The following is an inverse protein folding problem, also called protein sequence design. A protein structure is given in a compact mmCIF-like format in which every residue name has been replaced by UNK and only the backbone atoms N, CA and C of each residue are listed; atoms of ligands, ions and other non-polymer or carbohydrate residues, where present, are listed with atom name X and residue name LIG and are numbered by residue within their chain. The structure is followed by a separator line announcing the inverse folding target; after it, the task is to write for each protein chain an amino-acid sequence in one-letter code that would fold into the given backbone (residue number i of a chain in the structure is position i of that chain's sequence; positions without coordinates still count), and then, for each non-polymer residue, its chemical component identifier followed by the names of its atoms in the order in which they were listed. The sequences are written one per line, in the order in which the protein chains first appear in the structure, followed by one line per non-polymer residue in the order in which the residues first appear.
data_IF_911174066294
#
_entry.id   IF_911174066294
#
_cell.length_a   1.000
_cell.length_b   1.000
_cell.length_c   1.000
_cell.angle_alpha   90.00
_cell.angle_beta   90.00
_cell.angle_gamma   90.00
#
_symmetry.space_group_name_H-M   'P 1'
#
loop_
_entity.id
_entity.type
_entity.pdbx_description
1 polymer ?
#
# COMPACT_ATOMS: atom_id res chain seq x y z
N UNK A 1 -4.80 -36.52 9.48
CA UNK A 1 -5.74 -35.67 8.54
C UNK A 1 -4.90 -34.28 8.89
N UNK A 2 -4.08 -34.15 8.32
CA UNK A 2 -3.30 -32.31 8.83
C UNK A 2 -3.20 -31.83 6.81
N UNK A 3 -3.69 -32.32 6.57
CA UNK A 3 -3.35 -31.72 4.71
C UNK A 3 -4.29 -30.51 4.68
N UNK A 4 -5.33 -30.42 5.26
CA UNK A 4 -6.65 -29.47 4.95
C UNK A 4 -5.97 -27.60 5.06
N UNK A 5 -5.00 -27.78 6.17
CA UNK A 5 -4.96 -26.50 6.99
C UNK A 5 -3.46 -25.68 6.12
N UNK A 6 -2.81 -26.57 5.57
CA UNK A 6 -1.09 -26.49 5.03
C UNK A 6 -1.53 -25.55 3.13
N UNK A 7 -2.92 -26.83 2.46
CA UNK A 7 -3.32 -25.84 1.67
C UNK A 7 -4.26 -25.18 1.48
N UNK A 8 -4.61 -24.67 2.90
CA UNK A 8 -5.79 -22.95 3.05
C UNK A 8 -4.38 -22.38 3.20
N UNK A 9 -3.61 -22.40 3.94
CA UNK A 9 -2.66 -21.33 3.95
C UNK A 9 -1.75 -21.24 2.84
N UNK A 10 -2.07 -22.41 2.17
CA UNK A 10 -0.62 -21.75 0.49
C UNK A 10 -1.65 -21.16 -0.67
N UNK A 11 -2.76 -21.54 -0.58
CA UNK A 11 -4.49 -20.55 -1.14
C UNK A 11 -4.31 -19.23 -0.70
N UNK A 12 -4.33 -18.58 0.33
CA UNK A 12 -4.30 -17.55 0.92
C UNK A 12 -3.32 -17.22 0.54
N UNK A 13 -2.01 -17.38 0.86
CA UNK A 13 -0.96 -16.40 0.06
C UNK A 13 -1.05 -16.32 -1.12
N UNK A 14 -1.29 -17.34 -2.03
CA UNK A 14 -1.58 -17.04 -3.56
C UNK A 14 -2.54 -16.10 -3.83
N UNK A 15 -3.67 -16.04 -3.06
CA UNK A 15 -4.29 -15.13 -3.38
C UNK A 15 -4.03 -13.66 -2.75
N UNK A 16 -3.38 -13.44 -1.69
CA UNK A 16 -2.63 -12.16 -1.08
C UNK A 16 -2.10 -11.69 -2.46
N UNK A 17 -1.31 -12.28 -2.92
CA UNK A 17 -0.26 -12.00 -3.58
C UNK A 17 -0.72 -11.64 -5.33
N UNK A 18 -1.72 -12.44 -5.74
CA UNK A 18 -2.28 -11.93 -6.82
C UNK A 18 -3.32 -10.21 -6.91
N UNK A 19 -3.79 -10.69 -5.18
CA UNK A 19 -4.71 -9.33 -5.15
C UNK A 19 -3.68 -8.35 -4.89
N UNK A 20 -2.13 -8.11 -4.29
CA UNK A 20 -1.50 -7.20 -4.14
C UNK A 20 -0.59 -7.10 -6.01
N UNK A 21 -0.45 -8.06 -6.82
CA UNK A 21 -0.09 -7.73 -7.89
C UNK A 21 -1.55 -6.83 -8.91
N UNK A 22 -2.29 -7.14 -8.70
CA UNK A 22 -3.01 -6.72 -9.43
C UNK A 22 -3.93 -5.43 -9.14
N UNK A 23 -3.75 -5.03 -7.63
CA UNK A 23 -3.48 -3.46 -7.21
C UNK A 23 -3.01 -2.57 -7.52
N UNK A 24 -1.22 -3.30 -7.54
CA UNK A 24 -0.16 -2.13 -7.89
C UNK A 24 -0.35 -1.60 -9.28
N UNK A 25 -0.87 -2.99 -10.22
CA UNK A 25 -1.01 -2.32 -11.36
C UNK A 25 -1.70 -0.98 -11.77
N UNK A 26 -3.03 -1.08 -10.90
CA UNK A 26 -4.42 -0.39 -10.99
C UNK A 26 -3.96 1.05 -10.44
N UNK A 27 -2.95 0.90 -9.04
CA UNK A 27 -2.32 2.38 -8.46
C UNK A 27 -1.18 2.79 -9.57
N UNK A 28 -0.50 1.72 -10.34
CA UNK A 28 0.70 2.62 -10.85
C UNK A 28 -0.29 3.48 -11.97
N UNK A 29 -1.17 2.98 -12.66
CA UNK A 29 -1.97 3.19 -13.21
C UNK A 29 -2.31 4.66 -13.65
N UNK A 30 -3.34 4.49 -12.13
CA UNK A 30 -4.00 5.70 -11.66
C UNK A 30 -3.05 6.90 -11.51
N UNK A 31 -1.58 6.50 -10.91
CA UNK A 31 -0.90 7.70 -10.61
C UNK A 31 -0.24 8.38 -11.56
N UNK A 32 -0.22 7.24 -12.94
CA UNK A 32 0.30 8.22 -14.07
C UNK A 32 -1.16 8.65 -14.89
N UNK A 33 -2.16 8.54 -14.61
CA UNK A 33 -3.05 9.43 -15.20
C UNK A 33 -3.35 10.79 -14.34
N UNK A 34 -3.07 10.63 -13.23
CA UNK A 34 -2.76 12.16 -12.06
C UNK A 34 -1.75 12.87 -12.14
N UNK A 35 -0.44 12.26 -12.83
CA UNK A 35 0.73 12.71 -12.82
C UNK A 35 0.29 13.91 -14.51
N UNK A 36 -0.33 13.10 -15.68
CA UNK A 36 -0.90 13.26 -16.49
C UNK A 36 -1.69 14.33 -16.74
N UNK A 37 -2.44 14.57 -15.84
CA UNK A 37 -3.24 15.69 -15.60
C UNK A 37 -2.79 17.01 -15.03
N UNK A 38 -1.62 16.49 -14.73
CA UNK A 38 -1.05 17.71 -13.85
C UNK A 38 -1.03 17.11 -12.41
N UNK A 39 -1.43 16.60 -11.77
CA UNK A 39 -1.63 16.16 -10.48
C UNK A 39 -0.21 16.22 -9.91
N UNK A 40 -0.22 17.06 -8.55
CA UNK A 40 1.35 16.30 -7.53
C UNK A 40 0.64 14.99 -6.86
N UNK A 41 1.15 14.18 -6.49
CA UNK A 41 1.30 13.26 -5.49
C UNK A 41 1.57 13.73 -4.32
N UNK A 42 1.16 13.49 -3.24
CA UNK A 42 1.45 14.06 -1.89
C UNK A 42 1.30 12.35 -0.99
N UNK A 43 2.10 12.30 0.34
CA UNK A 43 1.76 11.76 1.63
C UNK A 43 2.32 12.35 2.52
N UNK A 44 2.48 11.74 3.77
CA UNK A 44 2.37 12.11 5.10
C UNK A 44 1.17 12.36 5.98
N UNK A 45 1.41 13.32 6.72
CA UNK A 45 0.38 13.75 7.48
C UNK A 45 0.64 13.90 9.33
N UNK A 46 -0.50 13.85 10.13
CA UNK A 46 -0.11 14.07 11.19
C UNK A 46 0.82 13.02 11.80
N UNK A 47 1.99 12.86 12.83
CA UNK A 47 2.75 11.96 12.80
C UNK A 47 2.14 11.59 14.69
N UNK A 48 1.81 12.37 15.36
CA UNK A 48 1.45 13.02 16.57
C UNK A 48 0.18 14.04 16.98
N UNK A 49 -0.46 14.08 17.85
CA UNK A 49 -1.12 15.30 18.35
C UNK A 49 -0.77 16.81 17.63
N UNK A 50 0.52 16.89 17.50
CA UNK A 50 1.34 18.36 17.67
C UNK A 50 2.02 18.10 16.07
N UNK A 51 2.82 17.04 15.82
CA UNK A 51 4.13 16.81 14.89
C UNK A 51 3.57 16.39 13.34
N UNK A 52 3.33 16.70 11.96
CA UNK A 52 3.05 16.64 10.75
C UNK A 52 3.75 16.97 9.96
N UNK A 53 4.30 16.08 8.86
CA UNK A 53 4.75 16.35 7.80
C UNK A 53 3.85 16.37 6.43
N UNK A 54 4.33 16.77 5.28
CA UNK A 54 3.86 16.73 4.11
C UNK A 54 5.03 15.76 2.81
N UNK A 55 4.95 15.02 2.24
CA UNK A 55 5.79 14.61 1.76
C UNK A 55 5.80 14.34 0.30
N UNK A 56 6.19 14.37 -0.72
CA UNK A 56 6.34 14.11 -1.86
C UNK A 56 6.39 12.72 -2.71
N UNK A 57 5.57 12.09 -2.79
CA UNK A 57 5.25 10.69 -2.65
C UNK A 57 6.31 10.05 -3.74
N UNK A 58 6.59 10.53 -4.97
CA UNK A 58 7.58 10.18 -5.84
C UNK A 58 9.32 10.32 -5.29
N UNK A 59 9.62 11.43 -4.95
CA UNK A 59 10.43 11.65 -4.51
C UNK A 59 11.36 11.43 -2.96
N UNK A 60 10.34 11.22 -2.11
CA UNK A 60 10.32 10.76 -0.63
C UNK A 60 11.27 12.62 0.03
N UNK A 61 10.51 13.78 -0.81
CA UNK A 61 11.06 14.84 -0.41
C UNK A 61 10.17 15.59 1.09
N UNK A 62 10.37 15.68 1.97
CA UNK A 62 9.99 16.74 2.84
C UNK A 62 9.22 18.02 2.44
N UNK A 63 8.35 18.41 1.74
CA UNK A 63 7.76 19.56 1.38
C UNK A 63 7.49 20.95 2.50
N UNK A 64 6.77 19.98 3.65
CA UNK A 64 6.78 20.95 4.60
C UNK A 64 7.21 20.21 5.79
N UNK A 65 7.52 20.22 7.06
CA UNK A 65 6.91 19.96 7.91
C UNK A 65 6.58 20.47 9.58
N UNK A 66 5.76 20.31 10.50
CA UNK A 66 5.72 21.31 11.58
C UNK A 66 5.27 20.61 12.95
N UNK A 67 4.94 21.31 14.12
CA UNK A 67 4.61 21.07 15.70
C UNK A 67 3.42 21.51 16.29
N UNK A 68 2.69 22.22 15.29
CA UNK A 68 1.85 23.20 15.12
C UNK A 68 0.24 22.39 15.07
N UNK A 69 0.07 20.73 14.67
CA UNK A 69 -0.74 20.25 14.87
C UNK A 69 -1.63 20.17 13.31
N UNK A 70 -3.02 19.80 13.21
CA UNK A 70 -3.36 19.44 12.25
C UNK A 70 -3.75 21.45 11.17
N UNK A 71 -4.15 22.32 12.59
CA UNK A 71 -4.27 23.52 11.93
C UNK A 71 -2.90 23.94 10.97
N UNK A 72 -1.83 23.88 11.33
CA UNK A 72 -0.32 23.99 10.79
C UNK A 72 -0.69 22.73 9.59
N UNK A 73 -1.01 21.81 9.14
CA UNK A 73 -0.83 21.01 8.40
C UNK A 73 -1.54 21.42 7.21
N UNK A 74 -3.25 22.00 7.80
CA UNK A 74 -4.16 22.13 6.69
C UNK A 74 -3.23 23.75 5.99
N UNK A 75 -2.91 24.31 7.21
CA UNK A 75 -2.88 25.90 6.17
C UNK A 75 -1.31 25.54 5.76
N UNK A 76 -0.49 24.82 5.87
CA UNK A 76 0.77 24.43 4.89
C UNK A 76 0.34 23.82 3.65
N UNK A 77 -0.44 22.97 3.65
CA UNK A 77 -1.24 22.48 2.16
C UNK A 77 -1.67 23.62 1.23
N UNK A 78 -2.58 24.18 1.90
CA UNK A 78 -3.06 25.70 0.99
C UNK A 78 -2.18 26.97 0.45
N UNK A 79 -1.32 26.34 1.22
CA UNK A 79 0.33 27.45 0.91
C UNK A 79 0.61 26.81 0.08
N UNK A 80 0.87 25.97 0.13
CA UNK A 80 1.55 25.19 -1.08
C UNK A 80 1.27 24.58 -2.48
N UNK A 81 0.23 24.59 -1.94
CA UNK A 81 -1.26 24.34 -3.27
C UNK A 81 -2.10 25.05 -3.75
N UNK A 82 -2.41 26.33 -3.26
CA UNK A 82 -3.48 27.50 -3.63
C UNK A 82 -4.29 26.94 -4.82
N UNK A 83 -4.12 25.79 -5.55
CA UNK A 83 -4.95 25.35 -7.01
C UNK A 83 -5.29 24.09 -6.58
N UNK A 84 -5.20 23.75 -5.60
CA UNK A 84 -5.98 22.34 -5.41
C UNK A 84 -5.67 21.01 -6.33
N UNK A 85 -4.21 21.11 -7.01
CA UNK A 85 -3.79 20.33 -7.66
C UNK A 85 -2.77 18.92 -7.12
N UNK A 86 -3.21 18.99 -5.86
CA UNK A 86 -2.35 17.49 -4.84
C UNK A 86 -2.86 16.69 -4.75
N UNK A 87 -3.04 15.39 -4.86
CA UNK A 87 -3.62 14.53 -4.19
C UNK A 87 -2.96 13.57 -3.58
N UNK A 88 -4.02 12.87 -2.02
CA UNK A 88 -3.02 12.25 -1.31
C UNK A 88 -3.26 11.13 -1.68
N UNK A 89 -1.95 10.10 -1.79
CA UNK A 89 -2.32 8.84 -2.01
C UNK A 89 -2.52 7.87 -1.48
N UNK A 90 -2.80 8.28 -0.10
CA UNK A 90 -4.07 7.28 0.37
C UNK A 90 -5.68 7.39 -0.19
N UNK A 91 -5.97 8.88 -0.33
CA UNK A 91 -6.95 8.92 -1.29
C UNK A 91 -6.87 8.49 -2.67
N UNK A 92 -6.33 7.78 -3.56
CA UNK A 92 -5.59 7.16 -4.45
C UNK A 92 -6.26 5.49 -4.00
N UNK A 93 -5.32 5.23 -2.65
CA UNK A 93 -5.71 3.87 -2.14
C UNK A 93 -7.23 3.54 -2.07
N UNK A 94 -7.85 4.50 -1.38
CA UNK A 94 -9.05 4.50 -1.20
C UNK A 94 -10.24 4.32 -2.30
N UNK A 95 -9.50 5.22 -3.31
CA UNK A 95 -10.98 5.45 -4.43
C UNK A 95 -11.08 4.44 -5.25
N UNK A 96 -9.94 3.54 -5.29
CA UNK A 96 -9.22 2.66 -6.21
C UNK A 96 -10.11 0.72 -5.37
N UNK A 97 -10.10 1.07 -3.96
CA UNK A 97 -10.76 0.09 -3.05
C UNK A 97 -9.87 -1.34 -2.92
N UNK A 98 -8.73 -1.16 -2.86
CA UNK A 98 -7.68 -2.01 -2.70
C UNK A 98 -7.96 -3.57 -1.70
N UNK A 99 -7.96 -4.56 -2.47
CA UNK A 99 -8.16 -5.79 -2.27
C UNK A 99 -8.23 -6.56 -1.52
N UNK A 100 -9.34 -6.28 -0.10
CA UNK A 100 -9.60 -7.24 0.89
C UNK A 100 -9.43 -8.57 0.92
N UNK A 101 -8.10 -9.60 0.96
CA UNK A 101 -8.57 -10.89 0.51
C UNK A 101 -8.76 -11.84 1.51
N UNK A 102 -10.37 -12.27 1.54
CA UNK A 102 -10.37 -13.66 2.95
C UNK A 102 -10.59 -14.95 2.05
N UNK A 103 -10.41 -15.69 2.87
CA UNK A 103 -10.14 -17.37 2.51
C UNK A 103 -10.98 -17.98 3.63
N UNK A 104 -12.04 -18.25 3.10
CA UNK A 104 -13.15 -18.82 3.85
C UNK A 104 -12.52 -20.63 4.91
N UNK A 105 -13.08 -20.30 6.08
CA UNK A 105 -12.03 -21.12 6.77
C UNK A 105 -10.84 -20.78 7.82
N UNK A 106 -10.36 -19.54 7.28
CA UNK A 106 -8.90 -19.09 7.91
C UNK A 106 -9.81 -18.03 8.82
N UNK A 107 -9.38 -17.52 10.21
CA UNK A 107 -9.55 -16.95 11.10
C UNK A 107 -8.74 -15.24 10.41
N UNK A 108 -10.19 -14.12 10.54
CA UNK A 108 -9.31 -12.71 10.24
C UNK A 108 -7.92 -12.76 10.41
N UNK A 109 -7.72 -12.42 11.66
CA UNK A 109 -6.85 -12.17 12.74
C UNK A 109 -5.58 -13.17 12.14
N UNK A 110 -5.82 -14.46 11.59
CA UNK A 110 -4.14 -15.46 11.53
C UNK A 110 -4.25 -14.94 9.53
N UNK A 111 -5.18 -14.76 8.78
CA UNK A 111 -5.36 -14.07 7.43
C UNK A 111 -3.85 -12.86 7.45
N UNK A 112 -4.61 -11.55 8.02
CA UNK A 112 -3.82 -10.70 8.51
C UNK A 112 -2.15 -10.69 8.47
N UNK A 113 -2.28 -11.96 9.58
CA UNK A 113 -0.65 -11.91 9.86
C UNK A 113 -0.34 -12.64 8.73
N UNK A 114 -0.66 -13.58 8.22
CA UNK A 114 -0.19 -14.24 6.79
C UNK A 114 0.05 -13.30 5.46
N UNK A 115 -0.85 -12.57 5.45
CA UNK A 115 -1.05 -11.26 4.55
C UNK A 115 0.41 -10.44 4.87
N UNK A 116 0.55 -10.05 5.80
CA UNK A 116 1.89 -9.45 6.56
C UNK A 116 3.32 -9.69 5.96
N UNK A 117 3.36 -11.41 6.46
CA UNK A 117 4.29 -11.98 6.51
C UNK A 117 4.74 -11.93 5.03
N UNK A 118 3.45 -12.24 4.25
CA UNK A 118 3.83 -12.89 2.47
C UNK A 118 3.94 -11.79 1.71
N UNK A 119 4.14 -10.71 2.28
CA UNK A 119 4.13 -9.27 1.26
C UNK A 119 5.44 -8.98 2.13
N UNK A 120 5.66 -8.83 3.02
CA UNK A 120 7.17 -8.65 3.84
C UNK A 120 8.27 -9.59 3.91
N UNK A 121 7.98 -11.07 3.86
CA UNK A 121 9.41 -11.51 3.90
C UNK A 121 9.69 -11.88 2.30
N UNK A 122 11.40 -12.09 2.83
CA UNK A 122 12.09 -12.58 1.24
C UNK A 122 11.62 -13.56 0.49
N UNK A 123 11.76 -13.13 -1.44
CA UNK A 123 10.94 -13.76 -1.98
C UNK A 123 11.24 -15.17 -1.93
N UNK A 124 11.99 -15.91 -2.02
CA UNK A 124 13.16 -17.30 -1.59
C UNK A 124 12.01 -17.91 -0.60
N UNK A 125 11.93 -17.55 0.57
CA UNK A 125 11.07 -17.86 2.02
C UNK A 125 9.54 -18.42 1.18
N UNK A 126 9.22 -17.43 0.50
CA UNK A 126 7.40 -17.21 0.36
C UNK A 126 7.41 -18.42 -0.82
N UNK A 127 8.34 -18.14 -2.02
CA UNK A 127 8.23 -19.33 -3.21
C UNK A 127 8.66 -20.73 -2.72
N UNK A 128 8.84 -21.16 -1.13
CA UNK A 128 9.45 -22.70 -0.88
C UNK A 128 8.14 -22.81 -0.63
N UNK A 129 7.69 -21.96 0.44
CA UNK A 129 5.90 -22.04 1.19
C UNK A 129 4.76 -22.70 -0.19
N UNK A 130 5.07 -21.89 -1.30
CA UNK A 130 3.74 -21.98 -1.98
C UNK A 130 3.69 -22.84 -3.50
N UNK A 131 5.54 -23.01 -3.05
CA UNK A 131 5.83 -23.93 -4.91
C UNK A 131 6.00 -22.36 -5.86
N UNK A 132 5.85 -21.70 -6.01
CA UNK A 132 6.03 -20.50 -7.33
C UNK A 132 7.50 -20.33 -7.39
N UNK A 133 7.66 -20.08 -8.11
CA UNK A 133 9.45 -19.56 -8.52
C UNK A 133 9.54 -18.27 -7.87
N UNK A 134 10.74 -17.64 -7.56
CA UNK A 134 11.31 -16.41 -6.75
C UNK A 134 10.81 -15.23 -7.75
N UNK A 135 11.16 -15.07 -8.93
CA UNK A 135 11.06 -14.35 -9.91
C UNK A 135 9.82 -13.52 -9.91
N UNK A 136 8.63 -14.26 -9.75
CA UNK A 136 7.17 -14.36 -9.59
C UNK A 136 7.15 -13.74 -8.61
N UNK A 137 7.31 -14.17 -7.36
CA UNK A 137 7.12 -13.59 -6.38
C UNK A 137 7.43 -12.11 -5.79
N UNK A 138 8.70 -12.00 -6.34
CA UNK A 138 9.02 -10.27 -6.40
C UNK A 138 8.38 -9.49 -7.21
N UNK A 139 7.85 -10.23 -8.23
CA UNK A 139 7.21 -9.23 -9.17
C UNK A 139 5.74 -8.88 -8.47
N UNK A 140 4.79 -9.53 -8.01
CA UNK A 140 3.94 -9.94 -7.22
C UNK A 140 3.90 -9.15 -5.53
N UNK A 141 4.59 -9.34 -5.21
CA UNK A 141 5.45 -8.75 -3.60
C UNK A 141 5.57 -6.76 -3.92
N UNK A 142 5.38 -7.17 -5.45
CA UNK A 142 6.42 -5.01 -5.72
C UNK A 142 5.21 -4.32 -5.66
N UNK A 143 5.50 -3.28 -4.57
CA UNK A 143 4.51 -1.78 -4.50
C UNK A 143 4.89 -1.46 -5.56
N UNK A 144 3.22 -0.33 -5.42
CA UNK A 144 2.71 0.27 -7.06
C UNK A 144 4.14 2.24 -6.85
#
# INVERSE_FOLDING_TARGET
MLHGVSDLLKTHIQNVLEANHADAGKIRQRITELEGEGRRIVTGGQLDDEAWDIIDWRTNEILAAGNDGLDGYEAAGKDLDPSDNWVHFDRILQDLGVTYVETPGLPESLANLIEDWALASDADEVAQVIGWAEDKIEEYQAEA
#
